data_IF_464862390401
#
_entry.id   IF_464862390401
#
_cell.length_a   1.000
_cell.length_b   1.000
_cell.length_c   1.000
_cell.angle_alpha   90.00
_cell.angle_beta   90.00
_cell.angle_gamma   90.00
#
_symmetry.space_group_name_H-M   'P 1'
#
loop_
_entity.id
_entity.type
_entity.pdbx_description
1 polymer ?
#
# COMPACT_ATOMS: atom_id res chain seq x y z
N UNK A 1 67.84 -54.03 -18.10
CA UNK A 1 67.19 -55.15 -17.34
C UNK A 1 65.98 -53.59 -16.84
N UNK A 2 65.16 -54.42 -17.60
CA UNK A 2 63.44 -53.57 -18.03
C UNK A 2 62.56 -54.57 -17.03
N UNK A 3 62.11 -53.68 -15.83
CA UNK A 3 61.02 -54.25 -14.88
C UNK A 3 59.84 -53.31 -15.27
N UNK A 4 58.96 -54.48 -16.24
CA UNK A 4 57.48 -53.71 -16.31
C UNK A 4 56.83 -54.10 -15.39
N UNK A 5 56.38 -53.59 -14.26
CA UNK A 5 55.21 -53.95 -13.35
C UNK A 5 53.84 -53.75 -14.18
N UNK A 6 53.38 -54.76 -14.32
CA UNK A 6 51.98 -55.04 -15.50
C UNK A 6 51.03 -54.89 -13.93
N UNK A 7 50.57 -53.77 -13.58
CA UNK A 7 49.24 -53.89 -12.71
C UNK A 7 48.29 -54.08 -13.52
N UNK A 8 47.67 -55.10 -12.42
CA UNK A 8 46.27 -55.92 -13.26
C UNK A 8 45.22 -55.00 -13.18
N UNK A 9 44.04 -54.89 -14.20
CA UNK A 9 43.28 -53.83 -14.37
C UNK A 9 42.17 -53.64 -13.00
N UNK A 10 42.00 -54.73 -12.48
CA UNK A 10 41.31 -54.76 -11.42
C UNK A 10 41.68 -53.93 -10.48
N UNK A 11 42.93 -53.67 -10.15
CA UNK A 11 43.38 -52.45 -9.19
C UNK A 11 43.92 -51.24 -9.56
N UNK A 12 43.58 -51.19 -10.76
CA UNK A 12 43.45 -49.82 -11.71
C UNK A 12 42.41 -48.88 -11.43
N UNK A 13 40.89 -50.02 -11.49
CA UNK A 13 39.50 -49.26 -11.71
C UNK A 13 39.30 -48.81 -9.76
N UNK A 14 40.05 -50.09 -8.97
CA UNK A 14 39.73 -49.37 -7.27
C UNK A 14 40.84 -48.02 -7.31
N UNK A 15 41.69 -48.01 -8.09
CA UNK A 15 42.49 -47.04 -7.13
C UNK A 15 41.87 -45.29 -8.13
N UNK A 16 41.25 -45.38 -9.39
CA UNK A 16 40.64 -44.29 -10.29
C UNK A 16 38.90 -44.02 -9.15
N UNK A 17 38.39 -44.97 -8.60
CA UNK A 17 37.09 -45.14 -8.01
C UNK A 17 37.97 -44.07 -6.63
N UNK A 18 38.85 -44.49 -6.19
CA UNK A 18 39.52 -43.72 -4.63
C UNK A 18 39.62 -42.57 -4.36
N UNK A 19 40.44 -42.22 -6.18
CA UNK A 19 40.88 -40.92 -6.42
C UNK A 19 39.66 -39.57 -6.95
N UNK A 20 38.67 -40.25 -7.57
CA UNK A 20 37.08 -39.69 -7.89
C UNK A 20 36.90 -39.52 -6.56
N UNK A 21 36.65 -40.28 -5.02
CA UNK A 21 35.86 -40.12 -4.07
C UNK A 21 36.83 -38.94 -3.82
N UNK A 22 38.10 -38.97 -3.44
CA UNK A 22 39.28 -38.24 -2.49
C UNK A 22 38.67 -36.55 -3.62
N UNK A 23 38.54 -36.62 -5.11
CA UNK A 23 38.85 -34.87 -5.89
C UNK A 23 37.07 -34.96 -5.19
N UNK A 24 36.09 -35.57 -5.35
CA UNK A 24 35.22 -35.33 -4.59
C UNK A 24 34.86 -34.97 -3.26
N UNK A 25 35.53 -35.36 -2.10
CA UNK A 25 35.45 -34.59 -1.00
C UNK A 25 36.37 -33.36 -1.05
N UNK A 26 37.49 -33.29 -1.77
CA UNK A 26 38.12 -32.03 -1.89
C UNK A 26 37.23 -30.81 -2.41
N UNK A 27 36.35 -31.09 -3.09
CA UNK A 27 35.61 -30.24 -3.91
C UNK A 27 34.11 -30.05 -3.45
N UNK A 28 34.04 -30.91 -2.32
CA UNK A 28 32.91 -30.24 -1.44
C UNK A 28 33.48 -29.52 -0.29
N UNK A 29 34.79 -29.70 0.11
CA UNK A 29 35.16 -28.96 1.13
C UNK A 29 35.92 -27.68 0.67
N UNK A 30 35.86 -27.21 -0.80
CA UNK A 30 36.07 -25.84 -1.62
C UNK A 30 34.41 -25.48 -1.59
N UNK A 31 33.54 -25.99 -1.56
CA UNK A 31 32.68 -25.09 -1.30
C UNK A 31 31.92 -24.89 0.42
N UNK A 32 32.86 -25.15 1.33
CA UNK A 32 32.14 -24.40 2.15
C UNK A 32 33.05 -23.07 2.31
N UNK A 33 31.90 -22.19 1.79
CA UNK A 33 31.69 -20.75 1.66
C UNK A 33 32.38 -19.93 2.44
N UNK A 34 33.29 -18.72 2.24
CA UNK A 34 33.46 -17.87 3.32
C UNK A 34 32.45 -17.56 3.94
N UNK A 35 32.20 -18.62 5.18
CA UNK A 35 31.05 -17.99 6.42
C UNK A 35 30.84 -16.53 6.76
N UNK A 36 29.96 -16.05 6.28
CA UNK A 36 29.96 -14.65 6.20
C UNK A 36 30.42 -14.37 8.14
N UNK A 37 31.29 -13.51 8.31
CA UNK A 37 32.20 -13.11 9.49
C UNK A 37 31.17 -12.26 10.49
N UNK A 38 29.78 -12.60 9.88
CA UNK A 38 28.49 -11.23 10.35
C UNK A 38 27.22 -12.87 10.66
N UNK A 39 27.64 -14.20 10.23
CA UNK A 39 26.72 -15.21 10.42
C UNK A 39 26.63 -15.34 11.83
N UNK A 40 25.17 -14.99 12.29
CA UNK A 40 24.81 -15.14 14.01
C UNK A 40 25.27 -14.42 14.61
N UNK A 41 25.51 -12.64 13.93
CA UNK A 41 25.69 -11.51 14.71
C UNK A 41 24.33 -10.79 14.37
N UNK A 42 24.06 -11.33 12.83
CA UNK A 42 22.99 -10.34 11.92
C UNK A 42 22.02 -11.03 11.86
N UNK A 43 20.68 -10.38 12.23
CA UNK A 43 19.78 -11.01 12.10
C UNK A 43 19.23 -10.96 10.53
N UNK A 44 18.69 -12.30 9.42
CA UNK A 44 18.35 -11.92 8.09
C UNK A 44 16.87 -11.20 7.78
N UNK A 45 16.95 -9.91 7.61
CA UNK A 45 16.10 -9.20 7.02
C UNK A 45 15.04 -10.10 5.62
N UNK A 46 13.97 -10.69 6.08
CA UNK A 46 12.91 -11.04 5.54
C UNK A 46 12.70 -10.71 4.35
N UNK A 47 12.27 -10.86 2.85
CA UNK A 47 11.85 -10.07 1.75
C UNK A 47 10.49 -9.29 2.10
N UNK A 48 9.13 -10.29 3.10
CA UNK A 48 8.44 -9.47 2.88
C UNK A 48 8.58 -8.21 3.73
N UNK A 49 9.53 -7.71 4.28
CA UNK A 49 10.12 -6.39 5.29
C UNK A 49 11.09 -5.18 4.22
N UNK A 50 11.55 -6.08 3.66
CA UNK A 50 12.32 -4.98 1.89
C UNK A 50 11.24 -4.30 1.24
N UNK A 51 11.35 -2.70 1.84
CA UNK A 51 11.14 -1.88 0.83
C UNK A 51 11.27 -1.90 -0.85
N UNK A 52 10.60 -2.28 -1.71
CA UNK A 52 11.24 -1.86 -3.15
C UNK A 52 11.57 -0.61 -3.86
N UNK A 53 13.21 -0.35 -4.07
CA UNK A 53 13.22 1.08 -4.71
C UNK A 53 12.31 1.24 -5.67
N UNK A 54 11.87 2.39 -6.07
CA UNK A 54 11.14 2.78 -7.58
C UNK A 54 12.35 3.38 -8.00
N UNK A 55 12.04 3.24 -9.80
CA UNK A 55 13.13 3.71 -10.35
C UNK A 55 12.90 4.89 -10.78
N UNK A 56 13.89 5.76 -10.81
CA UNK A 56 14.13 7.33 -11.51
C UNK A 56 15.22 7.36 -12.33
N UNK A 57 14.94 7.69 -13.54
CA UNK A 57 15.53 8.62 -14.69
C UNK A 57 15.73 9.75 -14.32
N UNK A 58 16.79 10.50 -14.09
CA UNK A 58 17.71 12.18 -13.88
C UNK A 58 18.33 12.46 -15.24
N UNK A 59 18.60 13.91 -15.66
CA UNK A 59 19.48 14.25 -16.52
C UNK A 59 19.99 15.69 -16.23
N UNK A 60 21.00 15.51 -16.26
CA UNK A 60 21.97 16.98 -16.31
C UNK A 60 20.78 18.51 -17.55
N UNK A 61 20.47 17.96 -18.29
CA UNK A 61 19.64 19.14 -18.74
C UNK A 61 18.28 19.32 -18.76
N UNK A 62 17.47 18.40 -18.21
CA UNK A 62 16.14 18.60 -17.81
C UNK A 62 15.81 18.17 -15.86
N UNK A 63 14.95 18.62 -15.53
CA UNK A 63 14.40 18.59 -14.26
C UNK A 63 13.47 17.93 -14.52
N UNK A 64 13.48 16.45 -13.12
CA UNK A 64 12.42 15.50 -13.04
C UNK A 64 11.93 16.17 -11.94
N UNK A 65 10.46 16.10 -11.70
CA UNK A 65 9.78 16.45 -10.84
C UNK A 65 9.03 15.44 -10.04
N UNK A 66 8.85 15.14 -8.65
CA UNK A 66 8.56 14.31 -7.90
C UNK A 66 7.62 14.35 -6.85
N UNK A 67 5.91 14.21 -7.21
CA UNK A 67 4.71 15.02 -6.78
C UNK A 67 4.14 13.78 -5.64
N UNK A 68 4.58 14.28 -4.41
CA UNK A 68 3.98 13.38 -3.53
C UNK A 68 2.34 13.76 -2.84
N UNK A 69 1.84 12.80 -1.97
CA UNK A 69 0.47 12.50 -1.89
C UNK A 69 0.97 13.81 -0.54
N UNK A 70 1.45 14.31 0.58
CA UNK A 70 1.98 14.99 1.54
C UNK A 70 3.46 16.01 1.19
N UNK A 71 3.05 16.76 2.42
CA UNK A 71 4.42 17.60 2.39
C UNK A 71 5.26 16.89 2.77
N UNK A 72 6.65 17.32 1.96
CA UNK A 72 7.96 16.84 2.17
C UNK A 72 8.56 17.46 3.44
N UNK A 73 9.47 16.19 4.41
CA UNK A 73 9.56 16.40 5.25
C UNK A 73 11.68 16.24 5.62
N UNK A 74 11.41 15.65 4.52
CA UNK A 74 12.76 15.15 4.84
C UNK A 74 13.68 14.27 3.49
N UNK A 75 14.49 14.65 3.03
CA UNK A 75 15.12 14.16 1.66
C UNK A 75 16.69 13.97 1.65
N UNK A 76 16.98 12.63 1.35
CA UNK A 76 18.76 12.05 1.37
C UNK A 76 19.03 11.59 -0.01
N UNK A 77 20.19 11.82 -0.20
CA UNK A 77 21.01 12.01 -1.49
C UNK A 77 21.96 11.41 -1.52
N UNK A 78 22.03 9.44 -1.65
CA UNK A 78 23.39 8.74 -1.97
C UNK A 78 24.19 9.43 -2.65
N UNK A 79 24.40 9.74 -3.48
CA UNK A 79 25.47 10.70 -4.49
C UNK A 79 25.23 12.18 -4.39
N UNK A 80 26.59 12.41 -4.62
CA UNK A 80 26.85 14.20 -4.91
C UNK A 80 26.51 14.47 -6.55
N UNK A 81 26.18 12.95 -6.98
CA UNK A 81 25.97 13.75 -8.46
C UNK A 81 24.36 13.69 -8.97
N UNK A 82 23.58 13.76 -7.50
CA UNK A 82 22.32 14.46 -7.30
C UNK A 82 22.27 16.10 -6.60
N UNK A 83 21.07 16.65 -7.34
CA UNK A 83 20.38 17.49 -6.66
C UNK A 83 19.38 17.46 -6.65
N UNK A 84 18.44 17.66 -5.27
CA UNK A 84 17.07 17.58 -5.19
C UNK A 84 16.94 19.37 -4.24
N UNK A 85 15.70 19.43 -4.59
CA UNK A 85 15.13 20.48 -3.71
C UNK A 85 13.85 20.70 -3.68
N UNK A 86 12.73 21.41 -2.84
CA UNK A 86 11.37 21.44 -2.92
C UNK A 86 10.93 22.82 -3.69
N UNK A 87 10.18 22.16 -4.48
CA UNK A 87 9.59 23.40 -5.46
C UNK A 87 8.87 24.57 -4.40
N UNK A 88 9.37 25.79 -5.30
CA UNK A 88 8.93 27.19 -4.33
C UNK A 88 7.01 27.16 -4.30
N UNK A 89 7.19 27.29 -3.21
CA UNK A 89 5.34 27.22 -3.14
C UNK A 89 4.58 26.11 -3.08
N UNK A 90 5.14 24.73 -3.22
CA UNK A 90 4.61 23.14 -3.38
C UNK A 90 5.39 22.85 -2.51
N UNK A 91 5.14 22.20 -1.54
CA UNK A 91 5.98 21.72 -0.31
C UNK A 91 6.16 20.38 -0.66
N UNK A 92 5.20 19.38 -1.35
CA UNK A 92 4.64 18.06 -1.78
C UNK A 92 5.85 17.75 -2.76
N UNK A 93 6.28 18.90 -3.81
CA UNK A 93 6.90 19.00 -5.07
C UNK A 93 8.55 18.79 -4.96
N UNK A 94 9.05 17.41 -5.35
CA UNK A 94 10.45 17.51 -5.13
C UNK A 94 11.42 17.71 -6.92
N UNK A 95 11.83 18.62 -7.01
CA UNK A 95 13.04 18.80 -7.88
C UNK A 95 14.06 17.68 -8.02
N UNK A 96 14.35 16.44 -9.19
CA UNK A 96 15.58 16.29 -8.67
C UNK A 96 16.11 16.40 -9.99
N UNK A 97 17.61 16.69 -10.17
CA UNK A 97 18.36 16.61 -11.45
C UNK A 97 19.93 16.08 -10.97
N UNK A 98 20.99 15.72 -12.11
CA UNK A 98 21.80 15.07 -12.08
C UNK A 98 22.89 16.86 -12.12
N UNK A 99 23.93 16.68 -11.16
CA UNK A 99 24.80 17.53 -10.94
C UNK A 99 25.82 17.74 -12.13
N UNK A 100 26.06 15.79 -12.45
CA UNK A 100 26.97 15.06 -13.43
C UNK A 100 26.46 14.73 -14.73
N UNK A 101 27.38 14.79 -15.99
CA UNK A 101 26.93 14.27 -16.76
C UNK A 101 27.50 13.02 -16.84
N UNK A 102 26.26 12.16 -17.46
CA UNK A 102 26.97 10.48 -17.52
C UNK A 102 27.54 9.70 -16.60
N UNK A 103 26.89 9.87 -15.27
CA UNK A 103 27.72 9.39 -14.52
C UNK A 103 27.12 7.90 -14.33
N UNK A 104 27.78 6.93 -14.44
CA UNK A 104 27.59 5.22 -14.60
C UNK A 104 27.19 4.63 -13.44
N UNK A 105 27.46 5.10 -11.95
CA UNK A 105 27.14 4.20 -11.10
C UNK A 105 25.43 4.57 -10.90
N UNK A 106 24.59 3.54 -10.71
CA UNK A 106 23.33 3.84 -10.10
C UNK A 106 23.44 4.36 -8.32
N UNK A 107 22.73 5.56 -7.88
CA UNK A 107 22.48 6.06 -6.55
C UNK A 107 20.96 5.64 -6.09
N UNK A 108 20.75 6.30 -4.81
CA UNK A 108 19.76 6.10 -4.30
C UNK A 108 19.14 7.60 -3.52
N UNK A 109 17.82 7.59 -3.85
CA UNK A 109 17.24 8.98 -3.06
C UNK A 109 16.06 8.22 -2.41
N UNK A 110 16.21 9.03 -0.94
CA UNK A 110 15.01 8.80 -0.07
C UNK A 110 14.57 9.91 0.33
N UNK A 111 13.07 9.50 0.65
CA UNK A 111 12.25 10.63 0.87
C UNK A 111 11.00 10.27 2.06
N UNK A 112 10.84 11.29 3.22
CA UNK A 112 10.08 11.03 4.26
C UNK A 112 9.14 12.30 3.66
N UNK A 113 7.80 12.19 4.14
CA UNK A 113 6.74 12.90 3.65
C UNK A 113 6.40 13.42 5.58
N UNK A 114 5.52 14.40 5.26
CA UNK A 114 5.32 14.36 7.26
C UNK A 114 3.76 13.69 7.38
N UNK A 115 3.13 13.30 6.53
CA UNK A 115 2.40 12.29 7.08
C UNK A 115 3.22 10.44 7.46
N UNK A 116 4.56 10.64 7.65
CA UNK A 116 5.74 9.58 7.73
C UNK A 116 5.79 8.45 6.81
N UNK A 117 5.67 8.47 5.67
CA UNK A 117 5.45 7.91 4.49
C UNK A 117 6.67 7.71 4.13
N UNK A 118 7.51 6.66 3.91
CA UNK A 118 8.65 6.26 2.91
C UNK A 118 8.99 5.54 1.36
N UNK A 119 9.48 7.07 1.40
CA UNK A 119 9.70 6.71 -0.31
C UNK A 119 11.11 6.25 -0.67
N UNK A 120 11.85 5.33 -1.43
CA UNK A 120 13.11 5.08 -2.01
C UNK A 120 13.07 5.08 -3.59
N UNK A 121 14.36 5.13 -3.94
CA UNK A 121 14.70 5.61 -5.20
C UNK A 121 15.98 4.87 -5.78
N UNK A 122 16.12 4.14 -6.64
CA UNK A 122 17.52 3.97 -7.33
C UNK A 122 16.75 4.90 -7.94
N UNK A 123 18.33 5.57 -8.26
CA UNK A 123 18.28 6.48 -9.38
C UNK A 123 19.46 6.65 -10.45
N UNK A 124 18.89 6.33 -11.64
CA UNK A 124 20.09 6.34 -13.08
C UNK A 124 20.06 7.58 -13.58
N UNK A 125 21.46 7.72 -14.22
CA UNK A 125 21.41 8.21 -15.33
C UNK A 125 20.73 8.68 -16.67
N UNK A 126 19.83 9.12 -17.50
CA UNK A 126 19.42 9.01 -18.82
C UNK A 126 19.21 10.41 -19.65
N UNK A 127 20.17 10.48 -20.76
CA UNK A 127 20.45 11.29 -21.57
C UNK A 127 18.99 12.13 -21.77
N UNK A 128 17.68 11.40 -21.96
CA UNK A 128 16.27 11.52 -21.98
C UNK A 128 15.51 10.76 -20.94
N UNK A 129 14.59 10.96 -20.22
CA UNK A 129 14.47 10.53 -18.92
C UNK A 129 13.02 10.22 -19.58
N UNK A 130 12.67 8.68 -19.62
CA UNK A 130 11.25 8.41 -19.52
C UNK A 130 10.16 9.54 -19.02
N UNK A 131 10.20 10.04 -18.11
CA UNK A 131 9.46 10.77 -17.23
C UNK A 131 10.02 11.75 -16.49
N UNK A 132 9.17 12.64 -17.32
CA UNK A 132 9.45 14.34 -16.16
C UNK A 132 8.70 14.46 -14.99
N UNK A 133 7.70 14.30 -15.40
CA UNK A 133 7.08 14.10 -14.02
C UNK A 133 6.34 12.50 -13.18
N UNK A 134 6.56 12.57 -11.97
CA UNK A 134 6.88 11.27 -11.66
C UNK A 134 5.37 11.73 -10.27
N UNK A 135 3.83 11.22 -9.95
CA UNK A 135 3.40 11.30 -9.01
C UNK A 135 3.20 10.14 -8.32
N UNK A 136 3.53 9.76 -6.84
CA UNK A 136 3.73 9.22 -6.20
C UNK A 136 2.15 8.57 -5.05
N UNK A 137 1.12 8.89 -5.99
CA UNK A 137 0.27 9.14 -5.07
C UNK A 137 -0.84 7.74 -5.37
N UNK A 138 -0.59 7.14 -6.33
CA UNK A 138 -0.92 5.97 -6.86
C UNK A 138 -0.20 4.42 -6.46
N UNK A 139 1.48 4.79 -5.45
CA UNK A 139 2.18 3.45 -5.14
C UNK A 139 1.70 3.05 -3.84
N UNK A 140 0.77 3.58 -3.26
CA UNK A 140 -0.07 2.71 -2.07
C UNK A 140 -0.90 1.51 -1.83
N UNK A 141 -0.51 1.12 -3.59
CA UNK A 141 -1.03 0.10 -3.95
C UNK A 141 -0.32 -0.89 -4.53
N UNK A 142 0.15 -2.19 -4.04
CA UNK A 142 1.04 -3.22 -4.64
C UNK A 142 -0.63 -3.63 -5.69
N UNK A 143 -0.16 -4.22 -7.04
CA UNK A 143 -0.68 -4.80 -7.65
C UNK A 143 -1.71 -4.07 -8.42
N UNK A 144 -1.63 -3.91 -9.45
CA UNK A 144 -2.54 -3.45 -10.98
C UNK A 144 -2.41 -1.82 -10.95
N UNK A 145 -1.91 -1.28 -12.18
CA UNK A 145 -2.19 -0.11 -12.81
C UNK A 145 -3.86 0.00 -13.11
N UNK A 146 -4.53 0.34 -12.24
CA UNK A 146 -5.64 0.41 -12.41
C UNK A 146 -6.16 1.81 -13.06
N UNK A 147 -6.37 1.82 -14.52
CA UNK A 147 -6.96 3.33 -14.81
C UNK A 147 -7.89 4.24 -13.69
N UNK A 148 -7.81 5.24 -13.07
CA UNK A 148 -8.71 5.65 -12.07
C UNK A 148 -9.19 6.53 -13.16
N UNK A 149 -10.85 6.44 -13.10
CA UNK A 149 -11.16 7.51 -13.83
C UNK A 149 -11.41 8.96 -12.74
N UNK A 150 -11.17 10.30 -13.48
CA UNK A 150 -10.71 11.76 -13.18
C UNK A 150 -11.50 11.94 -12.03
N UNK A 151 -12.61 10.85 -11.46
CA UNK A 151 -13.51 10.89 -9.87
C UNK A 151 -13.09 10.39 -8.39
N UNK A 152 -12.22 9.75 -8.96
CA UNK A 152 -12.16 8.73 -7.44
C UNK A 152 -11.75 10.17 -6.46
N UNK A 153 -12.79 9.28 -5.22
CA UNK A 153 -12.91 9.91 -4.21
C UNK A 153 -11.75 10.79 -3.41
N UNK A 154 -11.36 11.93 -3.51
CA UNK A 154 -10.73 12.84 -3.11
C UNK A 154 -10.39 12.46 -1.42
N UNK A 155 -9.84 11.13 -1.21
CA UNK A 155 -9.46 11.17 0.25
C UNK A 155 -8.09 12.32 0.21
N UNK A 156 -8.86 13.74 0.93
CA UNK A 156 -7.81 14.44 1.72
C UNK A 156 -7.31 13.47 2.63
N UNK A 157 -5.72 13.62 1.96
CA UNK A 157 -4.81 13.38 2.91
C UNK A 157 -4.26 14.45 3.83
N UNK A 158 -5.67 15.36 4.85
CA UNK A 158 -5.50 15.78 5.94
C UNK A 158 -4.81 15.36 7.01
N UNK A 159 -3.94 16.32 7.87
CA UNK A 159 -3.27 15.39 9.43
C UNK A 159 -4.17 14.56 9.91
N UNK A 160 -3.36 13.47 10.15
CA UNK A 160 -3.87 12.24 11.17
C UNK A 160 -3.50 12.76 12.75
N UNK A 161 -4.26 14.52 12.60
CA UNK A 161 -3.60 15.09 14.01
C UNK A 161 -2.04 14.47 14.92
N UNK A 162 -2.49 13.68 16.10
CA UNK A 162 -1.38 12.95 17.01
C UNK A 162 -1.69 11.80 15.98
N UNK A 163 -1.93 10.52 15.76
CA UNK A 163 -1.65 9.35 15.15
C UNK A 163 -0.54 9.15 14.05
N UNK A 164 -0.08 8.21 14.12
CA UNK A 164 1.19 7.61 13.33
C UNK A 164 0.35 7.37 12.23
N UNK A 165 0.80 7.62 10.95
CA UNK A 165 0.05 6.96 9.51
C UNK A 165 0.67 5.18 9.19
N UNK A 166 1.69 5.12 10.08
CA UNK A 166 2.20 3.57 10.39
C UNK A 166 1.23 3.17 10.78
N UNK A 167 0.73 3.33 12.32
CA UNK A 167 0.13 2.64 13.47
C UNK A 167 -1.75 2.95 12.79
N UNK A 168 -1.96 3.72 11.54
CA UNK A 168 -3.44 4.12 11.24
C UNK A 168 -3.56 2.48 10.36
N UNK A 169 -2.62 2.83 9.27
CA UNK A 169 -2.34 1.46 8.43
C UNK A 169 -2.56 0.05 9.14
N UNK A 170 -1.55 -0.12 10.04
CA UNK A 170 -1.59 -1.20 10.50
C UNK A 170 -2.96 -1.50 11.49
N UNK A 171 -3.78 -0.87 12.08
CA UNK A 171 -4.73 -0.82 12.08
C UNK A 171 -6.39 -1.40 11.55
N UNK A 172 -6.04 -0.42 10.09
CA UNK A 172 -6.96 -0.66 9.02
C UNK A 172 -6.95 -2.20 8.52
N UNK A 173 -5.06 -2.31 8.54
CA UNK A 173 -4.67 -4.07 7.78
C UNK A 173 -5.72 -5.03 8.95
N UNK A 174 -4.92 -4.88 9.87
CA UNK A 174 -5.46 -5.66 10.78
C UNK A 174 -7.13 -6.13 11.08
N UNK A 175 -8.09 -4.98 10.91
CA UNK A 175 -9.38 -4.99 10.80
C UNK A 175 -9.65 -5.84 9.27
N UNK A 176 -9.15 -5.37 8.56
CA UNK A 176 -9.15 -6.05 6.94
C UNK A 176 -9.06 -7.81 7.12
N UNK A 177 -7.58 -7.98 7.53
CA UNK A 177 -7.25 -9.25 7.81
C UNK A 177 -8.07 -10.17 8.58
N UNK A 178 -8.67 -9.50 9.77
CA UNK A 178 -9.37 -9.95 10.53
C UNK A 178 -11.21 -10.49 10.19
N UNK A 179 -11.27 -9.88 9.30
CA UNK A 179 -12.91 -10.07 7.80
C UNK A 179 -13.88 -10.69 9.01
N UNK A 180 -13.88 -10.02 10.36
CA UNK A 180 -15.34 -10.49 11.22
C UNK A 180 -16.33 -9.30 10.94
N UNK A 181 -17.23 -10.22 10.66
CA UNK A 181 -18.76 -9.27 10.61
C UNK A 181 -19.45 -9.18 12.07
N UNK A 182 -19.22 -7.93 12.58
CA UNK A 182 -19.62 -7.87 13.89
C UNK A 182 -21.17 -7.07 13.86
N UNK A 183 -21.23 -6.01 12.38
CA UNK A 183 -22.42 -5.45 12.52
C UNK A 183 -23.30 -6.35 11.43
N UNK A 184 -24.61 -6.95 12.14
CA UNK A 184 -25.44 -7.58 10.60
C UNK A 184 -26.86 -7.07 10.24
N UNK A 185 -27.01 -5.84 11.25
CA UNK A 185 -28.62 -5.36 10.43
C UNK A 185 -28.09 -4.08 9.70
N UNK A 186 -27.14 -3.32 9.22
CA UNK A 186 -26.59 -2.24 8.61
C UNK A 186 -26.12 -2.54 7.18
N UNK A 187 -26.79 -2.48 5.87
CA UNK A 187 -26.00 -2.14 4.43
C UNK A 187 -27.60 -2.63 4.17
N UNK A 188 -27.29 -2.43 2.70
CA UNK A 188 -28.26 -2.85 1.83
C UNK A 188 -27.94 -3.96 0.78
N UNK A 189 -28.92 -4.55 -0.07
CA UNK A 189 -28.62 -5.13 -0.96
C UNK A 189 -29.75 -5.20 -2.06
N UNK A 190 -29.29 -5.01 -2.94
CA UNK A 190 -30.46 -5.03 -4.30
C UNK A 190 -29.18 -4.30 -6.15
N UNK A 191 -30.34 -5.24 -6.61
CA UNK A 191 -29.63 -5.36 -7.95
C UNK A 191 -28.68 -6.15 -7.98
N UNK A 192 -28.83 -7.34 -7.36
CA UNK A 192 -27.61 -7.96 -7.02
C UNK A 192 -26.17 -7.89 -6.87
N UNK A 193 -25.85 -6.80 -5.84
CA UNK A 193 -25.14 -5.87 -5.12
C UNK A 193 -25.46 -5.92 -3.78
N UNK A 194 -24.48 -6.18 -2.65
CA UNK A 194 -24.91 -6.13 -1.49
C UNK A 194 -23.39 -5.44 -0.72
N UNK A 195 -24.06 -3.88 0.09
CA UNK A 195 -23.33 -3.05 -0.02
C UNK A 195 -23.44 -3.29 2.22
N UNK A 196 -22.16 -3.43 2.50
CA UNK A 196 -22.89 -4.24 4.31
C UNK A 196 -21.68 -3.69 4.84
N UNK A 197 -21.71 -2.77 6.12
CA UNK A 197 -21.02 -2.29 7.26
C UNK A 197 -20.89 -3.82 8.03
N UNK A 198 -19.55 -4.25 8.02
CA UNK A 198 -19.25 -5.68 8.97
C UNK A 198 -18.98 -5.20 9.86
N UNK A 199 -17.87 -3.55 10.26
CA UNK A 199 -17.72 -3.45 11.74
C UNK A 199 -17.30 -1.51 12.20
N UNK A 200 -17.33 -1.41 13.22
CA UNK A 200 -16.43 -0.02 13.01
C UNK A 200 -16.10 -0.34 14.39
N UNK A 201 -14.83 0.49 14.28
CA UNK A 201 -13.76 0.74 15.19
C UNK A 201 -13.57 1.76 15.41
N UNK A 202 -12.80 1.88 17.13
CA UNK A 202 -12.35 3.28 17.18
C UNK A 202 -11.03 3.32 18.06
N UNK A 203 -10.09 4.16 17.84
CA UNK A 203 -8.74 4.50 18.29
C UNK A 203 -8.73 5.93 17.98
N UNK A 204 -8.19 6.60 19.51
CA UNK A 204 -8.17 7.85 19.52
C UNK A 204 -9.07 8.60 19.23
N UNK A 205 -8.51 9.54 17.97
CA UNK A 205 -9.91 10.21 17.43
C UNK A 205 -9.99 10.13 16.32
N UNK A 206 -10.02 9.04 15.61
CA UNK A 206 -9.98 8.34 14.50
C UNK A 206 -11.29 7.15 14.34
N UNK A 207 -12.56 6.94 13.88
CA UNK A 207 -13.19 5.54 13.23
C UNK A 207 -13.19 5.19 12.36
N UNK A 208 -13.14 3.52 12.32
CA UNK A 208 -12.34 2.85 11.24
C UNK A 208 -13.62 1.91 10.90
N UNK A 209 -14.00 2.38 9.36
CA UNK A 209 -15.31 1.52 9.39
C UNK A 209 -14.94 0.56 8.11
N UNK A 210 -15.37 -0.57 8.43
CA UNK A 210 -14.94 -1.90 7.81
C UNK A 210 -16.42 -2.25 6.65
N UNK A 211 -15.98 -2.12 5.63
CA UNK A 211 -17.08 -2.45 4.45
C UNK A 211 -16.95 -3.54 3.60
N UNK A 212 -17.96 -4.12 3.49
CA UNK A 212 -17.88 -5.06 2.35
C UNK A 212 -19.39 -4.55 1.18
N UNK A 213 -18.41 -5.20 -0.40
CA UNK A 213 -19.02 -4.98 -1.53
C UNK A 213 -19.51 -6.80 -1.65
N UNK A 214 -20.58 -7.32 -1.82
CA UNK A 214 -20.57 -8.18 -2.22
C UNK A 214 -21.34 -8.40 -3.44
N UNK A 215 -20.85 -8.46 -5.03
CA UNK A 215 -21.71 -8.79 -6.16
C UNK A 215 -22.30 -10.77 -6.23
N UNK A 216 -23.23 -11.09 -6.39
CA UNK A 216 -23.59 -11.79 -6.33
C UNK A 216 -24.63 -11.89 -8.18
N UNK A 217 -24.57 -10.83 -8.58
CA UNK A 217 -24.48 -11.05 -10.32
C UNK A 217 -23.80 -11.58 -11.23
N UNK A 218 -23.74 -11.67 -12.46
CA UNK A 218 -22.70 -12.44 -12.87
C UNK A 218 -21.63 -10.82 -13.56
N UNK A 219 -22.45 -9.93 -13.85
CA UNK A 219 -21.92 -8.66 -14.19
C UNK A 219 -20.83 -7.86 -13.42
N UNK A 220 -19.97 -7.59 -13.91
CA UNK A 220 -19.29 -6.80 -12.95
C UNK A 220 -19.70 -6.10 -11.89
N UNK A 221 -19.05 -4.90 -11.02
CA UNK A 221 -19.93 -3.89 -10.33
C UNK A 221 -18.87 -2.70 -10.23
N UNK A 222 -18.55 -2.02 -11.17
CA UNK A 222 -17.68 -0.69 -11.30
C UNK A 222 -18.06 0.68 -10.05
N UNK A 223 -16.97 0.53 -8.86
CA UNK A 223 -17.47 1.80 -8.23
C UNK A 223 -16.83 2.89 -8.64
N UNK A 224 -18.19 3.99 -8.68
CA UNK A 224 -17.66 5.58 -8.65
C UNK A 224 -16.72 5.85 -7.81
N UNK A 225 -17.46 6.25 -7.09
CA UNK A 225 -16.90 6.75 -5.59
C UNK A 225 -18.23 6.23 -4.54
N UNK A 226 -17.55 6.29 -3.12
CA UNK A 226 -18.34 5.93 -1.57
C UNK A 226 -18.19 7.54 -1.21
N UNK A 227 -19.61 8.29 -0.61
CA UNK A 227 -19.98 9.05 0.37
C UNK A 227 -20.03 9.02 1.82
N UNK A 228 -19.83 9.86 2.42
CA UNK A 228 -20.60 9.78 4.03
C UNK A 228 -20.86 11.34 4.50
N UNK A 229 -22.25 11.05 4.73
CA UNK A 229 -22.84 12.07 4.34
C UNK A 229 -23.54 12.27 5.72
N UNK A 230 -23.66 13.26 6.98
CA UNK A 230 -24.47 13.74 8.13
C UNK A 230 -25.46 14.33 7.63
N UNK A 231 -26.47 13.78 7.51
CA UNK A 231 -28.09 14.14 7.37
C UNK A 231 -29.23 14.40 8.15
N UNK A 232 -30.55 15.06 8.06
CA UNK A 232 -31.78 15.07 8.90
C UNK A 232 -32.23 14.10 8.64
N UNK A 233 -33.00 13.10 9.52
CA UNK A 233 -33.56 12.35 9.74
C UNK A 233 -35.07 12.13 8.69
N UNK A 234 -35.36 13.95 9.30
CA UNK A 234 -36.88 13.95 8.91
C UNK A 234 -36.91 15.31 7.69
N UNK A 235 -37.01 15.10 6.78
CA UNK A 235 -37.04 15.90 5.56
C UNK A 235 -38.23 17.12 5.55
N UNK A 236 -38.21 18.22 6.07
CA UNK A 236 -39.38 18.87 6.38
C UNK A 236 -39.89 19.54 4.77
N UNK A 237 -40.77 19.56 4.77
CA UNK A 237 -41.47 19.74 2.79
C UNK A 237 -40.96 21.40 2.17
N UNK A 238 -40.11 22.34 3.19
CA UNK A 238 -39.91 23.71 2.40
C UNK A 238 -38.22 24.03 3.33
N UNK A 239 -37.48 23.09 3.58
CA UNK A 239 -36.53 23.70 4.33
C UNK A 239 -34.93 22.72 3.73
N UNK A 240 -33.76 23.63 3.12
CA UNK A 240 -32.63 23.23 2.22
C UNK A 240 -32.05 21.84 3.38
N UNK A 241 -31.93 20.84 2.86
CA UNK A 241 -31.34 19.84 3.62
C UNK A 241 -29.84 20.39 4.00
N UNK A 242 -29.55 20.40 5.19
CA UNK A 242 -28.22 20.72 5.48
C UNK A 242 -27.40 19.20 5.54
N UNK A 243 -26.55 18.76 4.29
CA UNK A 243 -25.59 17.91 4.10
C UNK A 243 -24.39 18.15 5.16
N UNK A 244 -23.88 17.65 5.94
CA UNK A 244 -22.31 17.77 6.22
C UNK A 244 -21.88 16.14 5.78
N UNK A 245 -20.86 16.49 4.75
CA UNK A 245 -19.71 15.78 4.10
C UNK A 245 -18.79 15.32 5.24
N UNK A 246 -18.47 14.03 5.35
CA UNK A 246 -17.47 13.74 5.93
C UNK A 246 -16.68 13.09 5.56
N UNK A 247 -15.27 13.70 4.65
CA UNK A 247 -14.11 12.74 3.98
C UNK A 247 -13.15 12.21 5.05
N UNK A 248 -12.85 10.64 3.87
CA UNK A 248 -12.25 9.49 4.83
C UNK A 248 -10.69 10.36 4.72
N UNK A 249 -9.91 9.85 5.81
CA UNK A 249 -8.88 10.59 6.15
C UNK A 249 -7.87 9.62 5.65
N UNK A 250 -8.07 8.34 5.42
CA UNK A 250 -7.21 7.17 4.92
C UNK A 250 -8.18 6.45 4.25
N UNK A 251 -8.24 4.91 3.20
CA UNK A 251 -8.59 4.16 3.03
C UNK A 251 -7.63 2.47 2.59
N UNK A 252 -8.05 1.53 3.15
CA UNK A 252 -6.83 0.57 3.06
C UNK A 252 -7.95 -0.49 2.47
N UNK A 253 -7.10 -1.44 0.81
CA UNK A 253 -7.79 -1.85 -0.01
C UNK A 253 -8.85 -1.08 -0.27
N UNK A 254 -9.14 0.12 -1.07
CA UNK A 254 -10.11 1.07 -1.76
C UNK A 254 -10.69 0.01 -2.90
N UNK A 255 -12.01 -0.42 -3.16
CA UNK A 255 -12.63 -1.31 -3.92
C UNK A 255 -12.77 -0.48 -5.05
N UNK A 256 -12.66 -0.75 -6.38
CA UNK A 256 -12.87 0.34 -7.51
C UNK A 256 -14.02 -0.88 -8.85
N UNK A 257 -13.19 -2.21 -8.78
CA UNK A 257 -14.44 -3.15 -9.07
C UNK A 257 -14.69 -4.63 -8.36
N UNK A 258 -15.95 -4.83 -8.86
CA UNK A 258 -16.17 -6.46 -7.47
C UNK A 258 -16.61 -7.22 -8.51
N UNK A 259 -15.90 -7.82 -9.19
CA UNK A 259 -15.78 -9.22 -10.21
C UNK A 259 -17.45 -9.67 -9.93
N UNK A 260 -17.86 -10.16 -10.93
CA UNK A 260 -19.58 -11.07 -10.64
C UNK A 260 -18.79 -12.50 -9.71
N UNK A 261 -20.46 -12.56 -8.97
CA UNK A 261 -19.93 -13.58 -7.84
C UNK A 261 -18.74 -13.66 -7.26
N UNK A 262 -17.96 -12.36 -6.95
CA UNK A 262 -17.25 -12.33 -5.91
C UNK A 262 -17.32 -10.95 -4.93
N UNK A 263 -16.53 -11.06 -3.75
CA UNK A 263 -16.65 -9.87 -2.76
C UNK A 263 -14.98 -9.19 -2.13
N UNK A 264 -15.18 -8.41 -2.10
CA UNK A 264 -14.32 -6.96 -1.70
C UNK A 264 -14.04 -6.69 -0.38
N UNK A 265 -13.78 -6.04 0.34
CA UNK A 265 -13.65 -5.42 1.61
C UNK A 265 -12.71 -4.20 1.74
N UNK A 266 -13.56 -3.01 1.88
CA UNK A 266 -12.38 -1.69 2.22
C UNK A 266 -12.60 -1.08 3.54
N UNK A 267 -11.35 -0.55 4.24
CA UNK A 267 -11.66 -0.12 5.58
C UNK A 267 -11.22 1.32 5.29
N UNK A 268 -12.15 2.30 5.77
CA UNK A 268 -12.09 3.79 5.99
C UNK A 268 -11.41 4.18 7.55
N UNK A 269 -10.40 4.93 7.15
CA UNK A 269 -10.48 5.60 8.91
C UNK A 269 -10.88 6.97 8.44
N UNK A 270 -12.11 7.31 9.07
CA UNK A 270 -12.99 9.00 9.38
C UNK A 270 -11.92 9.74 10.32
N UNK A 271 -11.80 10.87 10.70
CA UNK A 271 -11.94 11.60 11.84
C UNK A 271 -13.32 11.05 12.70
N UNK A 272 -12.80 11.13 13.87
CA UNK A 272 -14.07 11.27 15.05
C UNK A 272 -15.06 12.22 14.91
N UNK A 273 -16.38 11.26 14.75
CA UNK A 273 -17.61 12.63 14.59
C UNK A 273 -18.58 12.09 15.65
N UNK A 274 -19.64 12.90 16.03
CA UNK A 274 -20.98 12.29 16.83
C UNK A 274 -22.36 12.36 15.82
N UNK A 275 -23.15 12.01 15.58
CA UNK A 275 -24.35 11.98 15.47
C UNK A 275 -25.20 12.35 16.16
N UNK A 276 -25.85 13.60 15.87
CA UNK A 276 -27.37 14.59 16.35
C UNK A 276 -28.43 13.55 16.66
N UNK A 277 -29.32 13.83 17.24
CA UNK A 277 -29.70 12.62 17.68
C UNK A 277 -31.77 12.53 16.47
N UNK A 278 -31.32 13.69 15.99
CA UNK A 278 -31.93 14.43 14.72
C UNK A 278 -31.51 13.98 13.02
N UNK A 279 -30.27 13.08 13.00
CA UNK A 279 -29.26 13.33 12.51
C UNK A 279 -29.07 11.76 12.06
N UNK A 280 -29.14 11.49 10.55
CA UNK A 280 -28.17 10.10 10.95
C UNK A 280 -26.72 10.38 9.64
N UNK A 281 -26.22 9.25 9.76
CA UNK A 281 -24.88 9.03 9.03
C UNK A 281 -25.70 8.01 7.33
N UNK A 282 -25.50 8.67 6.37
CA UNK A 282 -25.87 8.06 4.85
C UNK A 282 -24.42 7.92 4.82
N UNK A 283 -24.18 6.32 4.22
CA UNK A 283 -23.14 6.32 3.49
C UNK A 283 -23.62 5.68 2.05
N UNK A 284 -22.99 6.03 0.82
CA UNK A 284 -23.83 6.02 -0.12
C UNK A 284 -22.49 5.34 -1.13
N UNK A 285 -22.84 4.40 -2.20
CA UNK A 285 -21.86 4.21 -2.87
C UNK A 285 -22.67 4.10 -4.57
N UNK A 286 -22.00 4.56 -5.75
CA UNK A 286 -22.42 4.74 -6.59
C UNK A 286 -21.64 3.77 -8.15
N UNK A 287 -22.18 3.57 -8.92
CA UNK A 287 -21.89 2.91 -9.95
C UNK A 287 -21.31 3.45 -11.06
N UNK A 288 -20.13 3.24 -11.67
CA UNK A 288 -19.46 3.92 -12.74
C UNK A 288 -20.37 4.22 -13.99
N UNK A 289 -20.91 4.93 -14.59
CA UNK A 289 -22.11 4.67 -16.01
C UNK A 289 -23.13 3.49 -15.75
N UNK A 290 -23.48 3.41 -14.13
CA UNK A 290 -24.38 2.47 -13.91
C UNK A 290 -25.51 3.06 -13.33
N UNK A 291 -26.06 2.29 -12.55
CA UNK A 291 -27.70 2.65 -12.03
C UNK A 291 -27.41 1.68 -10.53
N UNK A 292 -27.08 0.72 -10.40
CA UNK A 292 -26.80 0.07 -9.38
C UNK A 292 -26.55 0.49 -8.16
N UNK A 293 -27.03 2.01 -7.59
CA UNK A 293 -26.77 2.59 -6.56
C UNK A 293 -26.79 1.68 -5.08
N UNK A 294 -26.05 1.85 -3.91
CA UNK A 294 -26.00 1.38 -2.99
C UNK A 294 -25.96 2.25 -1.69
N UNK A 295 -26.90 2.35 -0.65
CA UNK A 295 -27.15 3.64 0.74
C UNK A 295 -27.40 2.50 1.52
N UNK A 296 -26.67 2.69 2.79
CA UNK A 296 -26.94 2.12 4.52
C UNK A 296 -26.61 3.50 5.44
N UNK A 297 -27.46 3.27 6.19
CA UNK A 297 -28.11 4.29 7.04
C UNK A 297 -27.51 3.88 8.73
N UNK A 298 -26.42 4.92 9.07
CA UNK A 298 -25.82 4.43 10.57
C UNK A 298 -26.54 5.50 11.63
N UNK A 299 -26.82 5.35 12.84
CA UNK A 299 -27.72 5.93 13.58
C UNK A 299 -26.49 6.36 14.96
N UNK A 300 -26.86 7.17 15.83
CA UNK A 300 -25.59 7.83 16.94
C UNK A 300 -25.21 6.24 17.44
N UNK A 301 -26.41 5.08 17.49
CA UNK A 301 -26.91 4.81 18.63
C UNK A 301 -25.89 3.45 18.15
N UNK A 302 -25.60 2.86 17.24
CA UNK A 302 -24.87 2.44 16.28
C UNK A 302 -23.46 2.16 16.45
N UNK A 303 -22.81 3.89 16.49
CA UNK A 303 -21.83 4.55 15.86
C UNK A 303 -20.97 4.56 17.56
N UNK A 304 -22.03 5.22 19.02
CA UNK A 304 -21.60 4.52 19.87
C UNK A 304 -20.93 2.82 20.34
N UNK A 305 -21.31 2.34 19.70
CA UNK A 305 -20.99 0.58 20.00
C UNK A 305 -20.24 0.34 19.62
N UNK A 306 -19.53 1.63 18.32
CA UNK A 306 -17.89 1.09 17.62
C UNK A 306 -16.74 0.14 19.19
N UNK A 307 -16.48 -1.27 18.46
CA UNK A 307 -15.38 -1.78 19.15
C UNK A 307 -14.18 -0.96 19.18
N UNK A 308 -13.02 -0.62 20.43
CA UNK A 308 -12.49 -0.67 20.37
C UNK A 308 -11.23 -1.55 19.61
N UNK A 309 -10.31 -0.53 19.18
CA UNK A 309 -9.05 -1.65 18.51
C UNK A 309 -7.90 -2.46 19.50
N UNK A 310 -7.92 -1.95 20.52
CA UNK A 310 -7.24 -2.82 21.64
C UNK A 310 -8.60 -4.41 21.77
N UNK A 311 -9.29 -4.13 21.17
CA UNK A 311 -10.34 -5.61 20.97
C UNK A 311 -9.69 -6.34 20.01
N UNK A 312 -9.46 -5.70 18.91
CA UNK A 312 -8.64 -6.42 17.80
C UNK A 312 -7.22 -7.03 18.38
N UNK A 313 -7.14 -8.56 18.07
CA UNK A 313 -5.69 -9.03 18.21
C UNK A 313 -4.77 -8.62 16.80
N UNK A 314 -4.31 -7.60 17.37
CA UNK A 314 -3.15 -7.33 16.61
C UNK A 314 -2.07 -7.72 16.26
N UNK A 315 -1.94 -8.57 15.38
CA UNK A 315 -0.85 -9.76 14.92
C UNK A 315 -0.20 -8.83 14.11
#
# INVERSE_FOLDING_TARGET
MNIKTIVKPKHMKKILMVFALLTGMLAAMAQQSNGDLYEGLTRKIGFSRMIPPHGLEITYDKTVHVIFPAPVRYVDLGSPNLIAGKADGAENVIRVKATTRHFRQETNMSVITEDGNFYTFNVKYADEPLLLNVEMCDFIHDGESVNRPNNAMEIYLTELDNESPRLVRLIMKSVHENDKRRIRHIGSKRFGVQFLLKGMYTHSDLLYFHIQVKNTSHVPFDVDFITFKIVDKKVVKRTAMQEQVIYPLRAYNYVTRVNGRDSECTVFALPKFTIPDDKKLVVEMFEKQGGRHQRFEVVNEDLVRAETVNELKVR
#
